data_IF_223072254560
#
_entry.id   IF_223072254560
#
_cell.length_a   1.000
_cell.length_b   1.000
_cell.length_c   1.000
_cell.angle_alpha   90.00
_cell.angle_beta   90.00
_cell.angle_gamma   90.00
#
_symmetry.space_group_name_H-M   'P 1'
#
loop_
_entity.id
_entity.type
_entity.pdbx_description
1 polymer ?
#
# COMPACT_ATOMS: atom_id res chain seq x y z
N UNK A 1 -1.20 16.15 -7.29
CA UNK A 1 -0.46 16.19 -6.09
C UNK A 1 0.28 15.09 -5.69
N UNK A 2 1.31 15.45 -5.48
CA UNK A 2 2.55 14.26 -4.99
C UNK A 2 2.27 14.06 -3.70
N UNK A 3 2.06 12.18 -3.43
CA UNK A 3 1.53 11.60 -2.11
C UNK A 3 0.35 11.88 -1.87
N UNK A 4 -0.53 12.53 -2.98
CA UNK A 4 -2.31 12.22 -2.78
C UNK A 4 -2.49 11.31 -3.85
N UNK A 5 -2.82 10.47 -3.84
CA UNK A 5 -3.86 9.75 -4.78
C UNK A 5 -2.41 9.55 -6.12
N UNK A 6 -1.55 9.58 -5.76
CA UNK A 6 0.23 9.47 -7.42
C UNK A 6 -0.49 8.18 -7.80
N UNK A 7 -0.49 7.75 -8.68
CA UNK A 7 -0.51 7.14 -9.96
C UNK A 7 1.19 7.09 -10.39
N UNK A 8 2.10 5.55 -9.66
CA UNK A 8 3.31 5.30 -9.92
C UNK A 8 3.41 4.63 -11.79
N UNK A 9 2.42 3.94 -11.80
CA UNK A 9 2.54 3.02 -12.46
C UNK A 9 1.07 2.26 -12.88
N UNK A 10 0.88 2.15 -14.34
CA UNK A 10 -0.73 2.06 -15.07
C UNK A 10 -0.88 0.35 -14.88
N UNK A 11 -0.23 -0.60 -15.32
CA UNK A 11 -0.26 -1.87 -14.98
C UNK A 11 1.14 -2.90 -14.86
N UNK A 12 0.98 -3.58 -13.61
CA UNK A 12 -0.14 -3.44 -12.55
C UNK A 12 -0.07 -1.41 -12.24
N UNK A 13 -1.36 -1.47 -11.71
CA UNK A 13 -1.93 0.22 -11.16
C UNK A 13 -0.72 -0.23 -10.10
N UNK A 14 0.37 0.78 -9.66
CA UNK A 14 0.91 1.50 -8.27
C UNK A 14 0.48 2.67 -8.22
N UNK A 15 -0.09 3.28 -7.25
CA UNK A 15 -0.37 4.53 -6.29
C UNK A 15 -0.14 3.88 -4.91
N UNK A 16 0.48 5.66 -4.49
CA UNK A 16 0.79 5.77 -3.40
C UNK A 16 -0.44 7.56 -2.66
N UNK A 17 -0.88 7.39 -1.41
CA UNK A 17 -1.49 7.99 -0.39
C UNK A 17 -1.01 8.59 0.42
N UNK A 18 -0.59 9.43 1.27
CA UNK A 18 -0.27 9.99 2.27
C UNK A 18 -1.39 9.61 3.29
N UNK A 19 -2.72 9.51 3.38
CA UNK A 19 -3.87 9.04 4.29
C UNK A 19 -3.37 8.23 5.38
N UNK A 20 -3.25 8.96 7.13
CA UNK A 20 -2.92 8.40 7.93
C UNK A 20 -3.51 8.38 8.90
N UNK A 21 -5.36 8.66 8.64
CA UNK A 21 -6.47 8.56 9.61
C UNK A 21 -7.64 8.28 8.75
N UNK A 22 -8.44 8.17 9.60
CA UNK A 22 -9.93 7.53 9.10
C UNK A 22 -10.42 8.60 8.38
N UNK A 23 -10.70 9.48 8.36
CA UNK A 23 -11.03 10.83 7.33
C UNK A 23 -10.05 10.77 5.86
N UNK A 24 -9.42 10.58 6.12
CA UNK A 24 -7.82 10.31 4.91
C UNK A 24 -8.18 9.05 4.13
N UNK A 25 -8.50 7.96 5.10
CA UNK A 25 -8.87 6.60 4.52
C UNK A 25 -10.36 6.43 3.89
N UNK A 26 -11.24 7.24 4.34
CA UNK A 26 -12.73 7.24 3.73
C UNK A 26 -12.45 8.07 2.34
N UNK A 27 -11.71 8.85 2.38
CA UNK A 27 -11.60 9.68 0.69
C UNK A 27 -10.66 8.50 -0.20
N UNK A 28 -9.56 8.25 0.71
CA UNK A 28 -9.04 7.36 -0.16
C UNK A 28 -9.98 6.42 -0.46
N UNK A 29 -10.68 5.76 -0.02
CA UNK A 29 -11.56 4.54 -0.81
C UNK A 29 -12.30 4.78 -1.26
N UNK A 30 -13.14 5.76 -1.30
CA UNK A 30 -14.20 6.54 -2.71
C UNK A 30 -13.13 7.10 -3.75
N UNK A 31 -11.78 7.10 -3.28
CA UNK A 31 -11.54 7.53 -5.21
C UNK A 31 -10.88 6.10 -5.67
N UNK A 32 -10.41 5.10 -4.64
CA UNK A 32 -10.27 4.03 -5.75
C UNK A 32 -11.79 2.74 -5.96
N UNK A 33 -12.94 3.17 -5.53
CA UNK A 33 -13.88 2.87 -6.10
C UNK A 33 -14.33 3.65 -6.83
N UNK A 34 -14.22 4.93 -7.82
CA UNK A 34 -14.34 5.85 -8.57
C UNK A 34 -13.80 5.14 -9.75
N UNK A 35 -12.26 5.11 -9.33
CA UNK A 35 -11.63 5.04 -10.52
C UNK A 35 -11.23 3.36 -11.26
N UNK A 36 -11.55 2.39 -10.10
CA UNK A 36 -11.58 1.04 -9.94
C UNK A 36 -12.68 0.65 -9.25
N UNK A 37 -14.13 0.49 -9.88
CA UNK A 37 -14.99 0.07 -9.51
C UNK A 37 -14.99 -1.68 -10.08
N UNK A 38 -15.55 -2.09 -8.87
CA UNK A 38 -15.52 -3.82 -8.81
C UNK A 38 -14.14 -4.04 -8.45
N UNK A 39 -13.38 -4.11 -8.50
CA UNK A 39 -12.08 -4.18 -8.21
C UNK A 39 -11.35 -4.36 -6.69
N UNK A 40 -11.04 -5.57 -6.23
CA UNK A 40 -10.29 -5.73 -4.56
C UNK A 40 -9.07 -4.94 -4.97
N UNK A 41 -8.95 -4.41 -3.53
CA UNK A 41 -7.18 -3.61 -3.65
C UNK A 41 -6.21 -4.59 -3.27
N UNK A 42 -4.95 -4.54 -3.39
CA UNK A 42 -4.25 -4.42 -2.75
C UNK A 42 -3.03 -4.48 -1.91
N UNK A 43 -3.57 -3.56 -0.67
CA UNK A 43 -3.01 -2.76 0.27
C UNK A 43 -1.61 -3.12 0.44
N UNK A 44 -0.58 -1.95 0.78
CA UNK A 44 0.54 -2.16 1.50
C UNK A 44 0.51 -0.74 2.62
N UNK A 45 0.12 -1.02 3.77
CA UNK A 45 0.00 -0.41 4.75
C UNK A 45 1.68 -0.24 6.06
N UNK A 46 1.77 1.00 6.25
CA UNK A 46 2.48 1.69 7.16
C UNK A 46 1.63 2.74 7.77
N UNK A 47 1.54 2.09 9.27
CA UNK A 47 0.15 3.46 10.02
C UNK A 47 1.68 3.35 11.30
N UNK A 48 1.34 4.50 11.78
CA UNK A 48 2.35 5.40 12.90
C UNK A 48 0.86 4.55 13.78
N UNK A 49 1.94 3.74 15.21
CA UNK A 49 1.38 3.84 16.64
C UNK A 49 -0.07 4.40 17.53
N UNK A 50 0.25 5.78 16.88
CA UNK A 50 -0.88 6.85 17.69
C UNK A 50 -1.87 7.02 16.37
N UNK A 51 -2.27 6.32 15.69
CA UNK A 51 -3.35 6.37 14.88
C UNK A 51 -4.57 5.26 15.44
N UNK A 52 -6.10 5.75 14.80
CA UNK A 52 -6.84 4.80 15.13
C UNK A 52 -7.05 3.77 14.49
N UNK A 53 -5.68 2.76 14.80
CA UNK A 53 -5.83 1.66 13.52
C UNK A 53 -7.29 0.98 13.08
N UNK A 54 -7.70 0.60 14.21
CA UNK A 54 -8.55 -0.29 14.04
C UNK A 54 -10.23 0.38 13.32
N UNK A 55 -10.09 1.09 13.43
CA UNK A 55 -11.31 2.07 12.40
C UNK A 55 -10.97 1.80 11.10
N UNK A 56 -9.18 3.37 10.86
CA UNK A 56 -8.84 2.17 9.14
C UNK A 56 -9.02 0.90 8.73
N UNK A 57 -8.66 -0.44 10.03
CA UNK A 57 -8.81 -1.43 8.97
C UNK A 57 -10.35 -1.68 8.82
N UNK A 58 -11.03 -1.74 9.79
CA UNK A 58 -12.68 -1.52 9.38
C UNK A 58 -13.05 -1.23 8.17
N UNK A 59 -12.51 0.14 7.94
CA UNK A 59 -13.20 1.08 6.51
C UNK A 59 -12.00 0.12 5.25
N UNK A 60 -11.09 -0.61 5.15
CA UNK A 60 -10.21 -0.84 4.16
C UNK A 60 -10.70 -2.32 4.12
N UNK A 61 -11.07 -3.26 4.94
CA UNK A 61 -11.10 -4.58 4.63
C UNK A 61 -12.02 -5.06 3.27
N UNK A 62 -13.39 -4.30 3.36
CA UNK A 62 -14.65 -4.66 2.43
C UNK A 62 -13.88 -4.65 0.92
N UNK A 63 -12.43 -3.63 0.95
CA UNK A 63 -12.24 -3.43 -0.41
C UNK A 63 -10.57 -3.77 -0.55
N UNK A 64 -10.30 -5.02 0.25
CA UNK A 64 -8.90 -5.22 0.46
C UNK A 64 -9.28 -6.75 0.21
N UNK A 65 -8.51 -6.96 -0.84
CA UNK A 65 -8.09 -8.28 -1.33
C UNK A 65 -6.63 -8.77 -1.22
N UNK A 66 -5.69 -7.93 -0.54
CA UNK A 66 -4.31 -8.70 0.69
C UNK A 66 -4.08 -7.34 0.97
N UNK A 67 -3.48 -7.38 2.20
CA UNK A 67 -2.98 -6.50 2.68
C UNK A 67 -1.19 -6.82 3.29
N UNK A 68 -0.02 -6.38 2.60
CA UNK A 68 1.05 -6.28 3.27
C UNK A 68 1.46 -4.95 4.25
N UNK A 69 2.16 -5.24 4.70
CA UNK A 69 2.94 -4.53 6.21
C UNK A 69 4.16 -4.18 6.01
N UNK A 70 4.31 -2.88 6.15
CA UNK A 70 5.68 -2.19 6.37
C UNK A 70 5.76 -1.64 7.61
N UNK A 71 7.02 -0.98 7.79
CA UNK A 71 7.04 -0.05 9.03
C UNK A 71 7.71 1.20 8.79
N UNK A 72 7.02 2.27 8.90
CA UNK A 72 7.51 3.78 8.30
C UNK A 72 8.80 4.08 9.22
N UNK A 73 9.68 5.26 8.53
CA UNK A 73 10.87 5.25 9.32
C UNK A 73 10.53 6.52 10.14
N UNK A 74 9.89 6.09 11.00
CA UNK A 74 8.98 6.43 12.56
C UNK A 74 9.31 5.92 13.71
N UNK A 75 9.96 7.12 14.66
CA UNK A 75 9.95 6.21 15.94
C UNK A 75 8.82 5.88 16.71
N UNK A 76 7.33 6.48 16.10
CA UNK A 76 6.05 6.12 16.39
C UNK A 76 5.38 5.21 15.46
N UNK A 77 6.00 4.27 14.58
CA UNK A 77 5.43 3.37 13.62
C UNK A 77 5.06 2.30 14.58
N UNK A 78 3.88 1.70 14.35
CA UNK A 78 3.52 0.65 14.95
C UNK A 78 4.40 -0.48 14.28
N UNK A 79 5.19 -1.96 15.45
CA UNK A 79 6.02 -2.94 14.39
C UNK A 79 5.19 -3.41 13.74
N UNK A 80 5.57 -3.97 12.35
CA UNK A 80 5.21 -4.32 11.35
C UNK A 80 4.56 -5.99 11.66
N UNK A 81 4.94 -6.35 12.73
CA UNK A 81 4.50 -7.60 13.38
C UNK A 81 3.31 -7.53 14.14
N UNK A 82 3.47 -6.61 14.86
CA UNK A 82 2.06 -6.04 15.44
C UNK A 82 1.11 -5.80 14.89
N UNK A 83 1.28 -5.07 13.91
CA UNK A 83 0.47 -4.73 13.02
C UNK A 83 -0.16 -5.93 12.29
N UNK A 84 0.69 -6.63 11.64
CA UNK A 84 -0.03 -8.02 10.72
C UNK A 84 -0.51 -9.15 11.82
N UNK A 85 -0.86 -9.11 13.40
CA UNK A 85 -1.16 -9.94 14.15
C UNK A 85 -2.81 -9.04 14.20
N UNK A 86 -2.69 -7.66 14.46
CA UNK A 86 -3.75 -7.29 14.42
C UNK A 86 -4.91 -7.10 13.07
N UNK A 87 -4.22 -7.19 12.21
CA UNK A 87 -5.17 -7.01 10.88
C UNK A 87 -5.24 -8.67 11.46
N UNK A 88 -5.17 -9.37 11.55
CA UNK A 88 -5.32 -10.89 11.27
C UNK A 88 -6.46 -11.32 12.33
N UNK A 89 -6.48 -10.73 13.75
CA UNK A 89 -7.36 -11.08 14.46
C UNK A 89 -8.56 -10.25 14.13
N UNK A 90 -8.88 -8.99 13.63
CA UNK A 90 -9.78 -8.31 13.31
C UNK A 90 -10.43 -8.39 11.56
N UNK A 91 -9.44 -8.74 10.85
CA UNK A 91 -10.16 -8.99 9.50
C UNK A 91 -9.47 -10.50 9.21
N UNK A 92 -10.53 -11.07 7.94
CA UNK A 92 -10.65 -12.06 7.30
C UNK A 92 -9.78 -12.08 6.12
N UNK A 93 -8.75 -11.12 5.84
CA UNK A 93 -7.44 -10.57 4.78
C UNK A 93 -6.32 -11.48 5.02
N UNK A 94 -5.89 -11.77 4.17
CA UNK A 94 -4.63 -12.27 3.84
C UNK A 94 -3.69 -11.14 4.08
N UNK A 95 -2.56 -11.15 5.30
CA UNK A 95 -1.89 -10.10 5.96
C UNK A 95 -0.46 -11.00 5.77
N UNK A 96 0.28 -10.09 5.23
CA UNK A 96 2.09 -10.34 5.34
C UNK A 96 2.96 -9.35 5.68
N UNK A 97 3.71 -9.80 6.74
CA UNK A 97 4.69 -8.40 7.51
C UNK A 97 6.00 -8.42 6.65
N UNK A 98 6.01 -7.30 5.75
CA UNK A 98 7.73 -7.56 5.30
C UNK A 98 9.03 -6.73 6.30
N UNK A 99 9.84 -7.17 5.80
CA UNK A 99 11.41 -6.49 7.07
C UNK A 99 11.68 -5.45 6.76
N UNK A 100 11.26 -4.65 5.46
CA UNK A 100 11.41 -3.54 4.73
C UNK A 100 10.73 -3.18 3.87
N UNK A 101 10.83 -1.96 3.69
CA UNK A 101 10.00 -1.19 2.64
C UNK A 101 10.06 -1.71 1.16
N UNK A 102 11.72 -1.61 1.06
CA UNK A 102 11.84 -2.50 -0.36
C UNK A 102 11.32 -3.32 -0.73
N UNK A 103 11.43 -4.87 -0.02
CA UNK A 103 11.04 -6.22 -0.02
C UNK A 103 9.32 -5.79 -0.12
N UNK A 104 9.06 -5.10 0.66
CA UNK A 104 7.15 -5.11 0.62
C UNK A 104 7.31 -4.91 -0.74
N UNK A 105 7.34 -3.63 -1.18
CA UNK A 105 7.50 -2.77 -2.81
C UNK A 105 7.58 -4.06 -3.52
N UNK A 106 8.65 -4.51 -3.54
CA UNK A 106 9.60 -5.90 -4.57
C UNK A 106 8.15 -7.06 -4.74
N UNK A 107 7.72 -7.35 -3.27
CA UNK A 107 6.97 -8.37 -3.03
C UNK A 107 5.11 -8.04 -3.98
N UNK A 108 4.72 -6.71 -3.61
CA UNK A 108 3.67 -6.93 -4.05
C UNK A 108 3.38 -6.56 -5.44
N UNK A 109 4.66 -5.74 -6.24
CA UNK A 109 4.97 -5.76 -7.61
C UNK A 109 5.07 -7.08 -8.65
N UNK A 110 5.99 -7.70 -7.83
CA UNK A 110 6.37 -9.13 -8.38
C UNK A 110 5.11 -10.40 -8.51
N UNK A 111 4.13 -10.16 -7.65
CA UNK A 111 2.63 -11.03 -7.37
C UNK A 111 1.72 -10.51 -7.66
N UNK A 112 1.84 -9.25 -8.24
CA UNK A 112 0.41 -8.58 -8.87
C UNK A 112 0.40 -9.10 -10.21
N UNK A 113 -0.49 -9.43 -11.01
CA UNK A 113 -0.62 -9.74 -11.94
C UNK A 113 -1.13 -7.78 -13.14
N UNK A 114 -1.22 -7.68 -14.37
CA UNK A 114 -1.49 -6.63 -15.38
C UNK A 114 -3.11 -6.23 -14.92
N UNK A 115 -3.70 -6.45 -14.42
CA UNK A 115 -5.06 -6.07 -13.59
C UNK A 115 -5.30 -5.74 -12.33
N UNK A 116 -4.14 -5.84 -11.87
CA UNK A 116 -4.20 -5.72 -10.35
C UNK A 116 -4.13 -4.09 -9.84
N UNK A 117 -4.17 -3.48 -8.55
CA UNK A 117 -4.18 -2.66 -7.88
C UNK A 117 -3.65 -2.33 -7.28
N UNK A 118 -2.51 -2.09 -6.59
CA UNK A 118 -1.88 -2.19 -5.52
C UNK A 118 -1.86 -0.73 -5.06
N UNK A 119 -2.23 -0.24 -3.90
CA UNK A 119 -2.43 1.26 -3.16
C UNK A 119 -1.77 0.95 -1.53
N UNK A 120 -0.25 1.59 -1.71
CA UNK A 120 0.69 2.32 -0.53
C UNK A 120 -0.44 3.31 0.06
N UNK A 121 0.15 2.96 1.04
CA UNK A 121 -1.47 4.13 2.01
C UNK A 121 -0.55 4.13 3.80
N UNK A 122 -1.24 4.96 4.38
CA UNK A 122 -0.97 4.66 5.91
C UNK A 122 -0.26 5.61 6.15
N UNK A 123 1.15 6.00 5.70
CA UNK A 123 1.75 7.28 6.04
C UNK A 123 2.70 8.06 5.58
N UNK A 124 2.75 9.40 5.83
CA UNK A 124 3.17 10.40 4.63
C UNK A 124 4.94 10.06 4.87
N UNK A 125 5.50 9.28 5.70
CA UNK A 125 6.89 9.26 5.90
C UNK A 125 7.67 8.28 5.28
N UNK A 126 6.68 7.21 4.26
CA UNK A 126 7.02 6.29 3.89
C UNK A 126 6.89 6.35 2.58
N UNK A 127 6.15 7.61 1.78
CA UNK A 127 5.93 7.69 0.49
C UNK A 127 7.47 7.90 -0.23
N UNK A 128 8.22 8.87 -0.18
CA UNK A 128 9.61 8.87 -1.03
C UNK A 128 10.38 7.11 -1.29
N UNK A 129 10.67 6.50 -0.12
CA UNK A 129 11.21 5.36 -0.37
C UNK A 129 10.31 4.42 -1.02
N UNK A 130 9.04 4.44 -0.60
CA UNK A 130 8.16 3.77 -1.71
C UNK A 130 7.67 3.87 -2.94
N UNK A 131 8.24 5.61 -3.67
CA UNK A 131 8.15 6.07 -4.86
C UNK A 131 9.87 5.53 -5.60
N UNK A 132 10.74 5.35 -4.51
CA UNK A 132 12.02 5.49 -5.24
C UNK A 132 11.91 3.70 -5.19
N UNK A 133 11.74 2.99 -4.14
CA UNK A 133 11.58 1.68 -4.33
C UNK A 133 10.97 0.94 -5.79
N UNK A 134 9.48 1.63 -6.03
CA UNK A 134 8.71 0.87 -7.07
C UNK A 134 9.06 1.30 -8.28
N UNK A 135 9.57 2.29 -8.65
CA UNK A 135 10.42 3.21 -9.78
C UNK A 135 11.72 2.52 -10.23
N UNK A 136 12.02 1.93 -9.17
CA UNK A 136 13.10 0.84 -9.69
C UNK A 136 13.01 -0.27 -9.62
N UNK A 137 11.82 -0.67 -9.34
CA UNK A 137 11.32 -2.34 -9.62
C UNK A 137 10.93 -2.20 -11.39
N UNK A 138 9.82 -1.55 -11.52
CA UNK A 138 9.49 -0.80 -12.63
C UNK A 138 10.42 -1.17 -13.78
N UNK A 139 11.34 0.11 -13.87
CA UNK A 139 12.61 0.03 -14.45
C UNK A 139 13.10 -1.30 -14.82
N UNK A 140 13.63 -1.79 -13.59
CA UNK A 140 14.13 -3.16 -13.71
C UNK A 140 13.62 -4.29 -15.08
N UNK A 141 11.93 -4.02 -14.41
CA UNK A 141 11.48 -5.27 -15.62
C UNK A 141 10.88 -4.56 -17.14
N UNK A 142 11.59 -3.47 -16.86
CA UNK A 142 11.05 -2.93 -18.28
C UNK A 142 12.72 -2.62 -19.02
N UNK A 143 13.52 -3.48 -18.49
CA UNK A 143 14.90 -3.31 -19.26
C UNK A 143 15.14 -4.24 -20.80
N UNK A 144 13.94 -4.99 -21.31
CA UNK A 144 14.27 -5.49 -22.38
C UNK A 144 13.27 -4.39 -23.36
N UNK A 145 12.94 -3.31 -23.03
CA UNK A 145 12.39 -2.74 -23.95
C UNK A 145 13.01 -1.25 -24.34
N UNK A 146 14.15 -0.72 -23.74
CA UNK A 146 15.15 0.15 -24.18
C UNK A 146 15.96 0.37 -24.99
N UNK A 147 16.42 -0.64 -25.64
CA UNK A 147 17.21 -1.10 -26.80
C UNK A 147 16.82 -1.00 -27.78
N UNK A 148 16.18 -0.18 -28.45
CA UNK A 148 16.05 0.32 -29.94
C UNK A 148 16.18 1.28 -30.17
#
# INVERSE_FOLDING_TARGET
WPGRFERLHEQPTFLVDGSHNPDGIRALLKSLRSYFPDKKIRFLLGILSTKDVSTMLQLIEPLAEEIGVIMPPSEKAMDNERMAQQISRECAVRTTAFDSIEEGVRSMIENAEKEDVICATGSLYSIEEIRTCANREFHQNCGGCERL
#
